data_IF_483555164414
#
_entry.id   IF_483555164414
#
_cell.length_a   1.000
_cell.length_b   1.000
_cell.length_c   1.000
_cell.angle_alpha   90.00
_cell.angle_beta   90.00
_cell.angle_gamma   90.00
#
_symmetry.space_group_name_H-M   'P 1'
#
loop_
_entity.id
_entity.type
_entity.pdbx_description
1 polymer ?
#
# COMPACT_ATOMS: atom_id res chain seq x y z
N UNK A 1 16.16 10.94 -11.60
CA UNK A 1 15.49 10.45 -10.68
C UNK A 1 15.85 9.09 -10.44
N UNK A 2 15.61 8.33 -11.01
CA UNK A 2 15.96 7.02 -10.80
C UNK A 2 17.27 6.38 -10.24
N UNK A 3 18.35 6.89 -11.07
CA UNK A 3 19.46 5.98 -10.55
C UNK A 3 19.94 6.60 -9.04
N UNK A 4 18.95 7.76 -8.57
CA UNK A 4 19.89 8.22 -7.03
C UNK A 4 18.25 7.06 -6.31
N UNK A 5 17.28 6.49 -6.38
CA UNK A 5 16.56 5.46 -5.78
C UNK A 5 17.55 4.39 -6.23
N UNK A 6 17.71 3.57 -7.51
CA UNK A 6 18.70 3.11 -7.68
C UNK A 6 19.99 2.61 -6.58
N UNK A 7 20.94 4.03 -6.18
CA UNK A 7 21.63 3.93 -5.78
C UNK A 7 21.59 3.77 -4.09
N UNK A 8 20.27 4.06 -3.89
CA UNK A 8 20.12 4.41 -2.20
C UNK A 8 19.76 2.69 -2.21
N UNK A 9 18.69 1.85 -2.72
CA UNK A 9 18.27 0.32 -2.87
C UNK A 9 19.35 -0.57 -2.84
N UNK A 10 20.79 0.44 -3.50
CA UNK A 10 21.95 -0.41 -3.43
C UNK A 10 22.53 -0.45 -1.92
N UNK A 11 22.36 0.51 -1.39
CA UNK A 11 23.51 1.13 -0.01
C UNK A 11 22.44 0.75 1.51
N UNK A 12 21.16 1.12 0.96
CA UNK A 12 20.38 0.52 2.45
C UNK A 12 19.46 -1.03 2.22
N UNK A 13 19.00 -1.61 3.07
CA UNK A 13 17.45 -2.35 2.87
C UNK A 13 16.48 -1.75 2.87
N UNK A 14 16.23 -1.09 2.12
CA UNK A 14 15.09 -0.81 1.66
C UNK A 14 14.10 -1.58 0.54
N UNK A 15 12.92 -2.03 1.31
CA UNK A 15 12.49 -2.85 0.86
C UNK A 15 10.84 -2.48 0.25
N UNK A 16 10.53 -0.79 0.17
CA UNK A 16 9.50 -0.41 -0.70
C UNK A 16 9.62 1.36 -0.62
N UNK A 17 9.55 1.65 -1.89
CA UNK A 17 9.46 3.14 -2.19
C UNK A 17 8.15 3.97 -2.07
N UNK A 18 7.40 4.66 -1.81
CA UNK A 18 6.19 5.46 -2.02
C UNK A 18 6.66 6.48 -2.81
N UNK A 19 6.01 6.71 -3.85
CA UNK A 19 5.98 7.98 -4.52
C UNK A 19 7.11 8.66 -5.12
N UNK A 20 8.38 7.56 -5.77
CA UNK A 20 9.49 7.92 -6.31
C UNK A 20 9.49 8.83 -7.10
N UNK A 21 8.77 9.20 -8.22
CA UNK A 21 8.03 10.01 -8.74
C UNK A 21 7.03 10.95 -8.63
N UNK A 22 6.50 11.74 -9.78
CA UNK A 22 6.06 12.69 -9.68
C UNK A 22 4.23 12.18 -9.80
N UNK A 23 3.31 12.42 -9.27
CA UNK A 23 1.91 11.94 -9.35
C UNK A 23 1.72 11.95 -11.38
N UNK A 24 2.45 12.50 -12.38
CA UNK A 24 1.93 12.70 -13.85
C UNK A 24 2.69 12.35 -14.40
N UNK A 25 4.29 11.96 -13.65
CA UNK A 25 5.31 11.99 -14.73
C UNK A 25 5.42 10.22 -14.89
N UNK A 26 4.25 10.03 -15.55
CA UNK A 26 3.99 7.99 -16.27
C UNK A 26 5.42 7.31 -16.96
N UNK A 27 6.39 8.30 -17.52
CA UNK A 27 7.19 7.39 -18.39
C UNK A 27 8.47 7.30 -17.11
N UNK A 28 8.72 8.44 -16.24
CA UNK A 28 9.56 8.52 -15.01
C UNK A 28 8.84 6.82 -14.32
N UNK A 29 7.79 7.29 -13.47
CA UNK A 29 7.17 5.75 -13.31
C UNK A 29 7.84 4.44 -14.00
N UNK A 30 7.31 4.67 -14.90
CA UNK A 30 7.84 3.43 -15.94
C UNK A 30 9.01 2.72 -16.00
N UNK A 31 10.11 3.83 -16.27
CA UNK A 31 11.73 3.66 -16.10
C UNK A 31 11.53 3.20 -14.85
N UNK A 32 11.55 3.80 -13.63
CA UNK A 32 11.22 3.12 -12.18
C UNK A 32 11.35 2.35 -12.31
N UNK A 33 9.72 1.62 -12.62
CA UNK A 33 9.51 0.09 -12.81
C UNK A 33 10.16 -0.89 -13.31
N UNK A 34 10.78 -0.53 -14.77
CA UNK A 34 11.48 -1.34 -15.28
C UNK A 34 13.22 -1.96 -14.36
N UNK A 35 13.31 -0.66 -13.87
CA UNK A 35 14.72 -0.18 -12.88
C UNK A 35 14.66 -1.16 -11.36
N UNK A 36 13.64 -1.21 -10.87
CA UNK A 36 13.95 -1.53 -9.10
C UNK A 36 12.29 -2.22 -9.02
N UNK A 37 11.27 -2.25 -10.21
CA UNK A 37 10.12 -3.25 -9.61
C UNK A 37 10.11 -4.78 -9.82
N UNK A 38 11.59 -5.34 -9.34
CA UNK A 38 12.01 -6.54 -9.37
C UNK A 38 12.68 -6.60 -7.74
N UNK A 39 13.04 -5.81 -7.12
CA UNK A 39 13.94 -6.00 -6.25
C UNK A 39 12.86 -5.44 -4.93
N UNK A 40 12.29 -4.11 -5.53
CA UNK A 40 11.52 -3.98 -4.34
C UNK A 40 9.84 -3.32 -4.83
N UNK A 41 9.18 -2.83 -3.61
CA UNK A 41 8.47 -2.60 -3.69
C UNK A 41 7.93 -1.39 -3.83
N UNK A 42 7.22 -0.65 -4.81
CA UNK A 42 6.97 0.46 -5.83
C UNK A 42 5.75 0.74 -5.56
N UNK A 43 5.39 1.79 -4.83
CA UNK A 43 3.95 2.04 -3.83
C UNK A 43 3.46 3.46 -4.54
N UNK A 44 2.56 3.42 -5.55
CA UNK A 44 1.53 4.72 -6.06
C UNK A 44 0.59 4.73 -4.92
N UNK A 45 0.55 6.52 -4.42
CA UNK A 45 -0.30 6.73 -4.09
C UNK A 45 -0.75 7.86 -4.70
N UNK A 46 -0.19 9.50 -4.99
CA UNK A 46 -0.59 10.48 -5.67
C UNK A 46 -0.87 10.06 -7.22
N UNK A 47 -0.21 8.87 -7.65
CA UNK A 47 -0.32 8.36 -9.10
C UNK A 47 -2.02 7.61 -9.32
N UNK A 48 -1.61 7.25 -8.22
CA UNK A 48 -3.49 6.70 -8.43
C UNK A 48 -4.74 6.79 -7.91
N UNK A 49 -4.42 7.42 -6.61
CA UNK A 49 -5.48 8.02 -5.92
C UNK A 49 -6.67 7.55 -5.42
N UNK A 50 -6.02 6.02 -5.14
CA UNK A 50 -7.72 5.03 -4.75
C UNK A 50 -8.49 4.97 -6.33
N UNK A 51 -8.31 5.42 -7.37
CA UNK A 51 -8.44 5.34 -8.15
C UNK A 51 -8.55 4.29 -9.35
N UNK A 52 -9.94 3.26 -9.77
CA UNK A 52 -9.64 2.14 -10.74
C UNK A 52 -9.14 2.41 -11.99
N UNK A 53 -9.42 3.63 -12.69
CA UNK A 53 -8.81 4.13 -14.06
C UNK A 53 -7.75 4.03 -14.09
N UNK A 54 -7.45 4.80 -13.36
CA UNK A 54 -5.67 5.22 -12.97
C UNK A 54 -4.81 4.10 -12.71
N UNK A 55 -5.16 3.55 -11.85
CA UNK A 55 -5.21 1.85 -11.42
C UNK A 55 -4.73 0.94 -12.87
N UNK A 56 -5.99 1.03 -13.36
CA UNK A 56 -6.05 -0.04 -14.93
C UNK A 56 -4.96 0.27 -15.63
N UNK A 57 -4.93 1.47 -15.69
CA UNK A 57 -3.79 2.56 -16.90
C UNK A 57 -2.37 2.18 -16.06
N UNK A 58 -2.25 1.91 -15.13
CA UNK A 58 -0.99 1.86 -14.48
C UNK A 58 -0.64 0.18 -14.54
N UNK A 59 -1.32 -1.07 -14.33
CA UNK A 59 -1.68 -1.84 -14.60
C UNK A 59 -0.91 -2.36 -16.01
N UNK A 60 -1.63 -2.36 -17.12
CA UNK A 60 -1.47 -2.32 -18.63
C UNK A 60 -0.07 -1.23 -18.41
N UNK A 61 0.28 -0.53 -18.46
CA UNK A 61 1.95 0.18 -18.61
C UNK A 61 3.12 -0.54 -18.35
N UNK A 62 2.53 -1.52 -16.78
CA UNK A 62 3.42 -1.63 -16.73
C UNK A 62 3.96 -0.89 -14.99
N UNK A 63 3.15 -0.06 -14.71
CA UNK A 63 3.72 0.66 -13.62
C UNK A 63 3.74 0.72 -12.05
N UNK A 64 4.72 1.17 -11.25
CA UNK A 64 4.41 0.26 -9.97
C UNK A 64 4.05 -0.98 -10.05
N UNK A 65 4.35 -1.37 -8.79
CA UNK A 65 3.79 -2.96 -8.11
C UNK A 65 2.73 -2.91 -6.63
N UNK A 66 2.22 -1.62 -6.48
CA UNK A 66 1.51 -2.04 -5.36
C UNK A 66 1.22 -0.41 -5.43
N UNK A 67 0.12 -0.18 -4.80
CA UNK A 67 -1.18 0.44 -4.37
C UNK A 67 -1.41 0.99 -2.70
N UNK A 68 -1.18 2.06 -2.74
CA UNK A 68 -1.60 2.94 -1.32
C UNK A 68 -2.94 3.12 -1.30
N UNK A 69 -3.95 2.50 -0.96
CA UNK A 69 -5.40 2.71 0.09
C UNK A 69 -5.84 3.32 0.84
N UNK A 70 -6.29 4.85 -0.03
CA UNK A 70 -7.28 5.53 1.65
C UNK A 70 -8.31 5.86 1.04
N UNK A 71 -9.48 5.51 1.52
CA UNK A 71 -11.04 5.58 1.66
C UNK A 71 -11.78 6.79 1.20
N UNK A 72 -10.68 7.41 2.01
CA UNK A 72 -11.72 9.08 1.76
C UNK A 72 -10.79 9.73 0.27
N UNK A 73 -10.26 8.86 0.02
CA UNK A 73 -10.02 9.52 -1.77
C UNK A 73 -10.88 9.06 -2.97
N UNK A 74 -11.30 7.81 -2.88
CA UNK A 74 -12.64 7.14 -3.82
C UNK A 74 -14.04 7.36 -2.84
N UNK A 75 -14.23 7.36 -1.91
CA UNK A 75 -15.61 7.82 -1.39
C UNK A 75 -16.48 6.82 -0.42
N UNK A 76 -15.85 5.89 -1.16
CA UNK A 76 -17.10 4.56 -0.56
C UNK A 76 -16.23 3.17 -0.17
N UNK A 77 -16.67 2.25 0.69
CA UNK A 77 -16.04 0.84 0.84
C UNK A 77 -16.32 0.09 -0.26
N UNK A 78 -17.67 0.09 -1.38
CA UNK A 78 -17.42 -0.97 -2.22
C UNK A 78 -16.08 -0.39 -3.14
N UNK A 79 -16.15 0.89 -3.55
CA UNK A 79 -15.15 1.58 -4.42
C UNK A 79 -13.61 0.90 -4.02
N UNK A 80 -13.47 1.24 -2.77
CA UNK A 80 -12.02 0.49 -2.20
C UNK A 80 -11.88 -0.60 -2.24
N UNK A 81 -12.94 -1.59 -1.92
CA UNK A 81 -13.01 -2.82 -2.49
C UNK A 81 -12.49 -3.22 -4.13
N UNK A 82 -13.03 -2.35 -4.49
CA UNK A 82 -12.68 -2.74 -6.34
C UNK A 82 -11.33 -2.59 -6.71
N UNK A 83 -11.22 -1.52 -5.64
CA UNK A 83 -9.53 -1.36 -6.22
C UNK A 83 -8.61 -2.05 -5.51
N UNK A 84 -8.93 -2.53 -4.54
CA UNK A 84 -8.12 -3.88 -4.10
C UNK A 84 -8.36 -4.97 -4.66
N UNK A 85 -9.52 -5.11 -5.48
CA UNK A 85 -9.52 -6.54 -6.02
C UNK A 85 -8.98 -6.51 -7.42
N UNK A 86 -8.73 -5.22 -8.14
CA UNK A 86 -8.55 -4.94 -8.98
C UNK A 86 -6.69 -5.33 -8.83
N UNK A 87 -6.25 -4.68 -8.11
CA UNK A 87 -4.91 -4.82 -7.53
C UNK A 87 -4.23 -6.14 -7.23
N UNK A 88 -5.31 -7.01 -6.81
CA UNK A 88 -4.49 -8.38 -6.53
C UNK A 88 -4.82 -8.80 -7.46
N UNK A 89 -5.88 -8.87 -8.53
CA UNK A 89 -6.04 -9.60 -9.75
C UNK A 89 -5.06 -9.28 -11.04
N UNK A 90 -4.35 -8.08 -10.63
CA UNK A 90 -2.91 -7.93 -11.63
C UNK A 90 -1.96 -8.03 -10.76
N UNK A 91 -1.59 -8.80 -9.32
CA UNK A 91 -0.40 -9.30 -8.88
C UNK A 91 0.18 -8.14 -7.93
N UNK A 92 -0.54 -7.32 -8.02
CA UNK A 92 -0.29 -5.87 -7.23
C UNK A 92 -0.65 -6.30 -5.54
N UNK A 93 0.25 -5.24 -4.71
CA UNK A 93 0.17 -5.44 -3.53
C UNK A 93 -0.79 -4.36 -3.21
N UNK A 94 -1.80 -4.11 -2.29
CA UNK A 94 -2.62 -3.35 -1.51
C UNK A 94 -2.06 -3.16 -0.05
N UNK A 95 -1.81 -1.71 0.38
CA UNK A 95 -1.67 -1.05 1.58
C UNK A 95 -2.78 -0.19 1.87
N UNK A 96 -3.39 -0.57 3.12
CA UNK A 96 -4.58 0.06 3.82
C UNK A 96 -3.86 1.37 4.51
N UNK A 97 -4.13 2.41 4.47
CA UNK A 97 -3.05 3.31 4.77
C UNK A 97 -4.27 4.60 5.38
N UNK A 98 -4.16 4.96 6.28
CA UNK A 98 -4.32 6.37 7.44
C UNK A 98 -4.43 7.71 6.78
N UNK A 99 -4.87 8.33 7.02
CA UNK A 99 -4.15 10.53 6.69
C UNK A 99 -3.48 11.13 7.29
N UNK A 100 -2.74 11.67 7.04
CA UNK A 100 -2.64 13.26 7.96
C UNK A 100 -2.87 13.35 8.89
N UNK A 101 -4.51 13.79 9.03
CA UNK A 101 -5.23 13.81 9.81
C UNK A 101 -5.98 12.72 10.08
N UNK A 102 -6.21 12.36 11.56
CA UNK A 102 -6.56 10.55 11.48
C UNK A 102 -7.39 11.16 13.03
N UNK A 103 -8.74 10.34 13.36
CA UNK A 103 -9.97 10.14 14.37
C UNK A 103 -8.69 9.00 15.02
N UNK A 104 -9.88 9.29 16.68
CA UNK A 104 -10.32 7.26 16.93
C UNK A 104 -10.62 6.23 16.08
N UNK A 105 -11.35 5.96 14.89
CA UNK A 105 -11.81 5.28 14.18
C UNK A 105 -10.96 4.39 14.09
N UNK A 106 -10.90 3.14 14.27
CA UNK A 106 -9.98 2.16 13.68
C UNK A 106 -10.35 1.30 12.37
N UNK A 107 -11.09 1.54 11.92
CA UNK A 107 -11.61 0.85 10.76
C UNK A 107 -10.66 -0.08 9.85
N UNK A 108 -9.90 0.93 9.50
CA UNK A 108 -8.80 0.60 8.22
C UNK A 108 -7.83 -0.71 9.08
N UNK A 109 -7.84 -0.89 10.32
CA UNK A 109 -7.49 -2.33 10.54
C UNK A 109 -8.17 -3.54 10.06
N UNK A 110 -9.88 -3.38 10.22
CA UNK A 110 -10.79 -4.09 10.23
C UNK A 110 -10.70 -4.82 8.35
N UNK A 111 -10.36 -3.75 7.60
CA UNK A 111 -10.28 -3.58 6.30
C UNK A 111 -8.92 -4.47 6.11
N UNK A 112 -7.66 -3.88 6.73
CA UNK A 112 -6.51 -4.52 6.14
C UNK A 112 -7.10 -6.56 6.65
N UNK A 113 -7.53 -6.45 7.68
CA UNK A 113 -7.66 -8.27 8.15
C UNK A 113 -8.50 -8.65 6.69
N UNK A 114 -9.43 -8.43 6.78
CA UNK A 114 -10.73 -8.83 6.15
C UNK A 114 -10.63 -9.01 4.28
N UNK A 115 -9.91 -7.86 4.17
CA UNK A 115 -8.85 -7.94 2.74
C UNK A 115 -7.58 -8.72 2.37
N UNK A 116 -7.02 -9.18 3.21
CA UNK A 116 -5.76 -9.92 3.04
C UNK A 116 -4.70 -9.15 2.32
N UNK A 117 -5.19 -8.08 2.92
CA UNK A 117 -3.98 -6.99 2.07
C UNK A 117 -2.41 -7.11 2.50
N UNK A 118 -2.41 -7.90 3.31
CA UNK A 118 -1.06 -8.01 4.01
C UNK A 118 -0.44 -6.89 4.82
N UNK A 119 -0.50 -5.76 4.24
CA UNK A 119 0.28 -4.43 4.59
C UNK A 119 -0.62 -3.14 5.49
N UNK A 120 -0.18 -2.67 6.19
CA UNK A 120 -0.66 -1.05 6.69
C UNK A 120 0.28 -0.44 7.01
N UNK A 121 -0.36 0.94 6.48
CA UNK A 121 -0.22 1.91 6.88
C UNK A 121 -0.52 2.74 7.71
N UNK A 122 -0.53 2.90 9.63
CA UNK A 122 -1.26 3.82 10.29
C UNK A 122 0.05 4.74 11.02
N UNK A 123 0.89 4.64 10.86
CA UNK A 123 1.25 5.90 11.57
C UNK A 123 2.60 5.15 12.63
N UNK A 124 3.53 6.15 12.83
CA UNK A 124 4.17 5.48 14.50
C UNK A 124 3.84 4.90 15.44
N UNK A 125 4.29 4.88 16.41
CA UNK A 125 4.23 4.38 17.73
C UNK A 125 4.13 5.07 18.69
N UNK A 126 2.98 6.08 18.55
CA UNK A 126 2.53 7.68 19.49
C UNK A 126 1.80 8.16 19.10
N UNK A 127 0.69 9.18 19.74
CA UNK A 127 -0.30 9.55 19.44
C UNK A 127 -1.84 8.65 18.63
N UNK A 128 -2.54 8.83 19.73
CA UNK A 128 -3.71 7.68 19.81
C UNK A 128 -4.77 7.49 18.33
N UNK A 129 -4.40 8.53 17.50
CA UNK A 129 -4.82 8.49 16.35
C UNK A 129 -4.31 7.99 15.41
N UNK A 130 -3.08 7.01 15.92
CA UNK A 130 -2.21 6.14 15.18
C UNK A 130 -2.43 4.57 15.96
N UNK A 131 -2.36 4.77 17.01
CA UNK A 131 -2.18 3.88 17.92
C UNK A 131 -3.63 2.46 18.70
N UNK A 132 -4.98 3.65 18.17
CA UNK A 132 -6.09 2.70 18.02
C UNK A 132 -6.48 1.75 17.45
N UNK A 133 -5.50 1.92 15.81
CA UNK A 133 -5.59 1.21 14.74
C UNK A 133 -4.59 -0.11 15.00
N UNK A 134 -3.66 0.13 15.41
CA UNK A 134 -2.88 -0.73 16.36
C UNK A 134 -3.27 -1.79 17.76
N UNK A 135 -4.20 -1.08 18.27
CA UNK A 135 -4.70 -1.64 19.70
C UNK A 135 -5.56 -2.53 19.29
N UNK A 136 -6.61 -2.54 17.59
CA UNK A 136 -7.84 -2.89 16.69
C UNK A 136 -6.83 -4.13 16.22
N UNK A 137 -5.85 -4.18 15.88
CA UNK A 137 -5.13 -5.13 15.07
C UNK A 137 -4.51 -6.12 16.61
N UNK A 138 -4.39 -5.79 17.04
CA UNK A 138 -3.95 -6.62 18.59
C UNK A 138 -5.60 -7.36 19.06
N UNK A 139 -6.35 -6.73 18.83
CA UNK A 139 -7.77 -7.52 19.25
C UNK A 139 -8.21 -8.19 17.90
N UNK A 140 -8.28 -7.98 17.11
CA UNK A 140 -8.47 -9.25 15.57
C UNK A 140 -7.51 -10.03 15.51
N UNK A 141 -6.27 -9.84 16.05
CA UNK A 141 -5.27 -11.16 16.50
C UNK A 141 -5.57 -12.28 17.33
N UNK A 142 -6.06 -11.57 18.96
CA UNK A 142 -6.41 -12.17 19.49
C UNK A 142 -7.66 -13.04 19.52
N UNK A 143 -8.69 -12.23 18.93
CA UNK A 143 -10.07 -12.82 18.40
C UNK A 143 -9.94 -14.13 17.70
N UNK A 144 -9.11 -13.99 16.46
CA UNK A 144 -8.58 -14.86 15.34
C UNK A 144 -7.95 -16.03 16.19
N UNK A 145 -7.17 -15.64 17.26
CA UNK A 145 -6.10 -16.97 17.77
C UNK A 145 -5.28 -17.97 16.69
N UNK A 146 -5.36 -19.12 17.12
CA UNK A 146 -4.73 -20.32 16.09
C UNK A 146 -4.73 -19.90 14.56
N UNK A 147 -5.92 -19.40 14.26
CA UNK A 147 -6.43 -19.08 12.98
C UNK A 147 -5.78 -17.71 11.98
N UNK A 148 -5.05 -16.98 13.39
CA UNK A 148 -4.47 -15.76 12.71
C UNK A 148 -3.23 -16.30 12.01
N UNK A 149 -2.94 -15.16 11.03
CA UNK A 149 -1.61 -15.20 10.07
C UNK A 149 -0.88 -14.60 9.82
N UNK A 150 0.55 -14.03 10.47
CA UNK A 150 1.21 -13.00 10.11
C UNK A 150 1.89 -13.28 8.86
N UNK A 151 2.17 -12.53 7.72
CA UNK A 151 2.52 -13.28 6.57
C UNK A 151 4.27 -12.40 6.52
N UNK A 152 4.47 -11.52 7.40
CA UNK A 152 5.73 -10.75 7.33
C UNK A 152 6.56 -10.59 6.43
N UNK A 153 7.65 -10.98 6.16
CA UNK A 153 8.42 -10.80 4.37
C UNK A 153 7.55 -11.11 3.42
N UNK A 154 6.47 -12.33 3.67
CA UNK A 154 6.17 -12.66 2.37
C UNK A 154 4.61 -11.88 2.33
N UNK A 155 4.52 -10.88 2.28
CA UNK A 155 3.43 -10.05 2.10
C UNK A 155 3.63 -8.94 1.02
N UNK A 156 5.23 -8.98 0.97
CA UNK A 156 6.17 -8.32 -0.62
C UNK A 156 5.91 -9.70 -1.08
N UNK A 157 5.12 -9.06 -2.89
CA UNK A 157 5.05 -10.33 -3.86
C UNK A 157 5.77 -9.76 -4.60
N UNK A 158 7.10 -10.09 -4.57
CA UNK A 158 8.45 -10.10 -5.58
C UNK A 158 9.16 -11.36 -6.60
#
# INVERSE_FOLDING_TARGET
MVDFWADWVRQYPIVSIEDGMAEDDWDGWKLMTDVLGKKIQLVGDDIFVTNTERLAQGIQKGVANSILIKLNQIGTVTETLDAIRMATGAGYTSIISHRSGETEDAFIADLAVATGAGQIKTGSASRTDRIAKYNQLLRIEEELGPSAQYAGRKAFRQ
#
